data_IF_463573470066
#
_entry.id   IF_463573470066
#
_cell.length_a   1.000
_cell.length_b   1.000
_cell.length_c   1.000
_cell.angle_alpha   90.00
_cell.angle_beta   90.00
_cell.angle_gamma   90.00
#
_symmetry.space_group_name_H-M   'P 1'
#
loop_
_entity.id
_entity.type
_entity.pdbx_description
1 polymer ?
#
# COMPACT_ATOMS: atom_id res chain seq x y z
N UNK A 1 -4.42 -3.21 44.05
CA UNK A 1 -5.02 -3.76 43.14
C UNK A 1 -4.03 -3.32 41.29
N UNK A 2 -3.76 -4.42 40.63
CA UNK A 2 -3.10 -4.43 39.47
C UNK A 2 -2.72 -3.27 38.92
N UNK A 3 -1.30 -2.97 39.19
CA UNK A 3 -0.46 -1.86 37.99
C UNK A 3 -1.23 -1.71 36.61
N UNK A 4 -1.60 -0.70 36.53
CA UNK A 4 -1.85 -0.19 35.31
C UNK A 4 -1.01 0.10 34.05
N UNK A 5 -0.58 -1.10 33.51
CA UNK A 5 0.42 -1.39 32.79
C UNK A 5 0.73 -0.55 31.69
N UNK A 6 1.78 0.29 31.92
CA UNK A 6 2.56 1.10 30.75
C UNK A 6 1.97 1.60 29.48
N UNK A 7 1.34 2.81 29.51
CA UNK A 7 1.73 3.26 28.21
C UNK A 7 2.81 3.19 27.72
N UNK A 8 2.90 2.19 26.39
CA UNK A 8 3.85 1.97 25.71
C UNK A 8 4.34 3.07 24.88
N UNK A 9 4.92 3.77 25.75
CA UNK A 9 6.01 4.42 24.95
C UNK A 9 6.51 4.38 23.90
N UNK A 10 6.38 5.29 22.55
CA UNK A 10 6.61 4.65 21.15
C UNK A 10 7.81 3.85 21.34
N UNK A 11 7.66 2.77 21.18
CA UNK A 11 9.17 2.15 21.05
C UNK A 11 9.86 2.56 20.24
N UNK A 12 10.31 3.39 19.40
CA UNK A 12 11.40 3.81 18.45
C UNK A 12 12.09 2.87 18.21
N UNK A 13 11.64 1.88 18.05
CA UNK A 13 12.46 0.84 17.29
C UNK A 13 13.13 1.02 16.20
N UNK A 14 14.54 1.53 15.72
CA UNK A 14 14.98 1.94 14.91
C UNK A 14 14.68 1.07 13.68
N UNK A 15 14.80 0.04 13.81
CA UNK A 15 14.06 -0.90 12.97
C UNK A 15 12.59 -0.98 12.12
N UNK A 16 11.43 -0.30 13.43
CA UNK A 16 10.11 0.48 12.76
C UNK A 16 10.42 1.61 11.79
N UNK A 17 11.59 2.31 12.70
CA UNK A 17 11.51 4.29 11.80
C UNK A 17 11.63 3.39 10.29
N UNK A 18 12.85 2.95 10.27
CA UNK A 18 13.76 2.45 9.05
C UNK A 18 12.01 1.85 7.96
N UNK A 19 11.19 0.67 8.67
CA UNK A 19 10.25 0.74 7.61
C UNK A 19 9.61 1.72 7.66
N UNK A 20 8.85 2.39 8.73
CA UNK A 20 7.76 3.48 8.19
C UNK A 20 8.72 4.45 7.13
N UNK A 21 9.84 4.66 7.41
CA UNK A 21 10.62 5.61 6.37
C UNK A 21 10.91 5.11 5.06
N UNK A 22 10.91 3.53 4.67
CA UNK A 22 10.76 3.16 3.34
C UNK A 22 9.48 2.73 2.88
N UNK A 23 8.55 2.81 4.02
CA UNK A 23 6.88 2.68 2.67
C UNK A 23 6.59 4.28 2.77
N UNK A 24 7.07 5.08 3.79
CA UNK A 24 6.66 6.28 3.46
C UNK A 24 7.30 7.02 1.77
N UNK A 25 8.14 6.56 1.78
CA UNK A 25 9.17 7.10 0.34
C UNK A 25 9.01 5.92 -0.95
N UNK A 26 8.07 4.91 -0.65
CA UNK A 26 7.40 4.31 -1.57
C UNK A 26 6.10 4.86 -1.83
N UNK A 27 5.33 4.94 -0.85
CA UNK A 27 4.29 6.10 -1.07
C UNK A 27 4.45 7.61 -1.83
N UNK A 28 5.69 8.45 -1.45
CA UNK A 28 6.11 9.39 -2.46
C UNK A 28 6.47 8.84 -3.92
N UNK A 29 7.03 8.10 -3.81
CA UNK A 29 7.29 7.22 -5.45
C UNK A 29 6.27 6.45 -6.08
N UNK A 30 5.19 6.53 -5.36
CA UNK A 30 3.75 6.16 -5.72
C UNK A 30 3.33 7.11 -6.39
N UNK A 31 2.76 8.27 -5.68
CA UNK A 31 2.11 9.47 -6.24
C UNK A 31 2.67 10.33 -7.66
N UNK A 32 4.13 10.18 -7.14
CA UNK A 32 5.19 10.50 -8.58
C UNK A 32 4.80 9.59 -9.81
N UNK A 33 4.53 8.08 -9.83
CA UNK A 33 4.71 7.53 -10.78
C UNK A 33 3.00 7.29 -10.67
N UNK A 34 2.31 7.97 -9.94
CA UNK A 34 0.89 7.52 -10.37
C UNK A 34 0.32 7.89 -11.65
N UNK A 35 0.63 9.46 -11.72
CA UNK A 35 0.27 10.46 -13.50
C UNK A 35 0.98 9.48 -14.14
N UNK A 36 2.42 8.86 -14.25
CA UNK A 36 3.31 8.81 -15.16
C UNK A 36 2.73 7.04 -15.60
N UNK A 37 2.21 6.23 -14.80
CA UNK A 37 1.75 4.93 -15.27
C UNK A 37 0.50 3.44 -14.67
N UNK A 38 0.29 5.02 -14.56
CA UNK A 38 -1.48 4.83 -13.59
C UNK A 38 -2.15 4.00 -11.91
N UNK A 39 -2.88 4.32 -11.81
CA UNK A 39 -3.60 3.56 -10.63
C UNK A 39 -3.35 2.03 -10.92
N UNK A 40 -3.20 1.09 -11.55
CA UNK A 40 -3.45 -0.10 -11.58
C UNK A 40 -2.22 -0.82 -11.46
N UNK A 41 -1.19 -0.21 -11.85
CA UNK A 41 -0.04 -0.64 -11.97
C UNK A 41 0.80 -0.45 -10.69
N UNK A 42 0.52 0.86 -10.31
CA UNK A 42 1.20 1.50 -9.24
C UNK A 42 1.03 0.66 -7.56
N UNK A 43 -0.53 0.68 -7.90
CA UNK A 43 -0.88 -0.01 -6.11
C UNK A 43 -0.60 -1.47 -6.00
N UNK A 44 -0.77 -2.45 -6.74
CA UNK A 44 -0.14 -3.92 -6.16
C UNK A 44 1.32 -3.89 -5.70
N UNK A 45 2.10 -3.33 -6.58
CA UNK A 45 3.42 -3.07 -6.04
C UNK A 45 3.56 -3.13 -4.58
N UNK A 46 2.81 -1.59 -4.41
CA UNK A 46 3.13 -1.14 -3.69
C UNK A 46 2.38 -1.51 -2.18
N UNK A 47 0.70 -1.92 -2.33
CA UNK A 47 0.29 -2.98 -1.19
C UNK A 47 1.52 -4.43 -1.10
N UNK A 48 1.99 -4.91 -2.06
CA UNK A 48 3.13 -6.03 -2.04
C UNK A 48 4.33 -5.84 -1.10
N UNK A 49 4.75 -4.11 -1.27
CA UNK A 49 5.96 -3.53 -0.75
C UNK A 49 5.45 -3.70 1.21
N UNK A 50 4.33 -3.14 1.22
CA UNK A 50 3.53 -2.89 2.35
C UNK A 50 3.34 -4.45 3.56
N UNK A 51 2.91 -5.46 2.28
CA UNK A 51 1.98 -6.87 3.20
C UNK A 51 3.49 -7.51 3.47
N UNK A 52 4.70 -7.39 2.60
CA UNK A 52 6.22 -8.06 2.92
C UNK A 52 6.60 -6.78 4.31
N UNK A 53 6.78 -5.97 4.14
CA UNK A 53 7.08 -4.97 5.46
C UNK A 53 6.55 -5.51 7.01
N UNK A 54 5.08 -5.80 6.71
CA UNK A 54 4.42 -6.30 8.21
C UNK A 54 4.42 -7.51 8.14
N UNK A 55 5.36 -8.27 7.11
CA UNK A 55 6.15 -10.08 7.67
C UNK A 55 5.04 -11.04 7.13
N UNK A 56 4.06 -10.58 6.26
CA UNK A 56 3.79 -11.79 5.58
C UNK A 56 4.54 -12.48 4.52
N UNK A 57 5.02 -13.85 4.82
CA UNK A 57 5.65 -14.69 3.82
C UNK A 57 5.33 -15.04 2.52
N UNK A 58 3.76 -15.28 2.89
CA UNK A 58 3.25 -16.22 1.28
C UNK A 58 3.04 -15.31 0.39
N UNK A 59 4.33 -14.53 -0.40
CA UNK A 59 4.32 -14.04 -1.43
C UNK A 59 3.70 -14.28 -2.45
N UNK A 60 2.63 -15.45 -2.76
CA UNK A 60 1.77 -16.05 -3.93
C UNK A 60 0.19 -15.14 -3.55
N UNK A 61 0.05 -15.44 -1.90
CA UNK A 61 -1.31 -14.74 -1.23
C UNK A 61 -0.87 -13.07 -1.54
N UNK A 62 -0.17 -12.67 -1.40
CA UNK A 62 0.44 -11.18 -1.40
C UNK A 62 0.11 -10.71 -2.66
N UNK A 63 0.76 -11.61 -3.52
CA UNK A 63 0.49 -11.46 -5.03
C UNK A 63 -0.92 -11.41 -5.65
N UNK A 64 -1.89 -12.60 -5.52
CA UNK A 64 -3.18 -12.76 -5.49
C UNK A 64 -3.65 -11.44 -4.62
N UNK A 65 -3.29 -11.28 -3.78
CA UNK A 65 -4.49 -9.75 -2.89
C UNK A 65 -4.38 -8.49 -3.38
N UNK A 66 -2.85 -8.23 -4.12
CA UNK A 66 -2.98 -7.11 -4.06
C UNK A 66 -3.50 -7.12 -5.81
N UNK A 67 -3.38 -7.85 -6.70
CA UNK A 67 -4.16 -7.81 -7.85
C UNK A 67 -5.62 -7.63 -7.72
N UNK A 68 -5.58 -8.81 -6.82
CA UNK A 68 -7.66 -8.57 -6.70
C UNK A 68 -8.39 -7.42 -6.00
N UNK A 69 -7.50 -6.66 -4.84
CA UNK A 69 -8.48 -5.34 -4.41
C UNK A 69 -7.94 -4.91 -5.47
N UNK A 70 -6.37 -4.61 -5.98
CA UNK A 70 -6.39 -3.34 -6.92
C UNK A 70 -7.59 -3.33 -7.72
N UNK A 71 -7.80 -4.71 -8.78
CA UNK A 71 -8.77 -4.85 -9.48
C UNK A 71 -10.08 -4.51 -9.19
N UNK A 72 -10.51 -5.12 -7.86
CA UNK A 72 -12.01 -4.20 -7.36
C UNK A 72 -12.18 -3.15 -7.01
N UNK A 73 -11.10 -2.40 -6.04
CA UNK A 73 -10.96 -0.53 -6.26
C UNK A 73 -11.57 -0.31 -7.40
N UNK A 74 -10.55 -0.71 -8.83
CA UNK A 74 -10.77 -0.13 -9.66
C UNK A 74 -12.20 -0.17 -10.35
N UNK A 75 -12.49 -1.00 -10.47
CA UNK A 75 -13.85 -1.95 -10.79
C UNK A 75 -14.66 -0.85 -9.74
N UNK A 76 -15.25 -1.04 -8.56
CA UNK A 76 -15.49 0.07 -8.32
C UNK A 76 -15.79 1.57 -8.22
N UNK A 77 -14.84 1.83 -8.33
CA UNK A 77 -14.90 3.37 -8.51
C UNK A 77 -14.59 3.95 -10.18
N UNK A 78 -14.72 3.02 -11.21
CA UNK A 78 -15.00 2.94 -12.57
C UNK A 78 -16.65 3.09 -12.46
N UNK A 79 -17.21 2.00 -11.87
CA UNK A 79 -18.99 1.52 -11.98
C UNK A 79 -19.87 2.68 -10.61
N UNK A 80 -18.98 2.66 -9.80
CA UNK A 80 -19.99 3.11 -8.62
C UNK A 80 -19.91 4.87 -8.99
N UNK A 81 -18.43 4.97 -8.89
CA UNK A 81 -18.18 6.59 -8.44
C UNK A 81 -17.99 7.48 -9.99
N UNK A 82 -17.71 6.35 -10.62
CA UNK A 82 -18.01 6.96 -12.62
C UNK A 82 -16.45 7.87 -12.31
N UNK A 83 -15.43 8.20 -11.58
CA UNK A 83 -14.38 8.96 -11.63
C UNK A 83 -13.56 7.97 -12.27
N UNK A 84 -12.70 9.04 -13.39
CA UNK A 84 -12.02 8.66 -14.23
C UNK A 84 -10.29 8.75 -13.31
N UNK A 85 -10.13 7.55 -12.96
CA UNK A 85 -8.85 7.78 -11.98
C UNK A 85 -7.53 7.57 -12.78
N UNK A 86 -6.26 8.40 -12.08
CA UNK A 86 -5.49 8.41 -13.36
C UNK A 86 -4.82 7.13 -14.05
N UNK A 87 -5.28 7.40 -15.19
CA UNK A 87 -5.02 6.20 -16.83
C UNK A 87 -3.55 6.07 -16.15
N UNK A 88 -3.03 6.54 -15.97
CA UNK A 88 -1.65 6.57 -16.65
C UNK A 88 -1.24 7.37 -18.09
N UNK A 89 -0.01 7.00 -18.69
CA UNK A 89 0.41 7.05 -19.74
C UNK A 89 -0.15 6.10 -21.22
N UNK A 90 -0.68 4.83 -20.41
CA UNK A 90 -1.32 3.72 -20.44
C UNK A 90 -2.98 4.38 -21.28
N UNK A 91 -3.32 4.96 -20.75
CA UNK A 91 -4.83 5.27 -21.30
C UNK A 91 -5.71 4.39 -21.49
N UNK A 92 -6.18 3.48 -20.46
CA UNK A 92 -7.03 2.21 -20.04
C UNK A 92 -6.89 1.57 -19.01
#
# INVERSE_FOLDING_TARGET
>A
MKEIRGSKEPQTNPTALKKVACAFLGLVIYILMLTMVGYLIMTPPLLAMIMYLFGERRWFFILITSIIVTGTLYTVTYYVFHIAMPQGILGF
#
